data_IF_919688216215
#
_entry.id   IF_919688216215
#
_cell.length_a   1.000
_cell.length_b   1.000
_cell.length_c   1.000
_cell.angle_alpha   90.00
_cell.angle_beta   90.00
_cell.angle_gamma   90.00
#
_symmetry.space_group_name_H-M   'P 1'
#
loop_
_entity.id
_entity.type
_entity.pdbx_description
1 polymer ?
#
# COMPACT_ATOMS: atom_id res chain seq x y z
N UNK A 1 13.15 4.53 32.43
CA UNK A 1 12.47 3.06 31.84
C UNK A 1 11.99 3.29 33.62
N UNK A 2 11.18 2.58 34.11
CA UNK A 2 10.79 2.02 35.24
C UNK A 2 11.85 0.51 35.38
N UNK A 3 12.26 1.11 36.83
CA UNK A 3 13.03 0.18 37.40
C UNK A 3 12.25 -1.66 37.82
N UNK A 4 11.06 -1.79 37.72
CA UNK A 4 10.17 -2.94 37.50
C UNK A 4 10.03 -3.36 36.17
N UNK A 5 10.33 -3.43 34.93
CA UNK A 5 10.30 -3.80 34.01
C UNK A 5 11.48 -4.94 33.77
N UNK A 6 10.98 -6.45 33.36
CA UNK A 6 11.44 -7.82 33.36
C UNK A 6 11.77 -7.69 32.22
N UNK A 7 12.92 -7.94 31.40
CA UNK A 7 13.27 -7.81 29.81
C UNK A 7 14.38 -9.20 30.13
N UNK A 8 14.26 -10.10 30.73
CA UNK A 8 14.95 -11.14 31.00
C UNK A 8 14.64 -12.11 29.80
N UNK A 9 13.56 -12.08 28.97
CA UNK A 9 12.76 -12.64 27.93
C UNK A 9 12.51 -12.06 26.55
N UNK A 10 13.56 -11.08 26.62
CA UNK A 10 13.44 -9.66 25.55
C UNK A 10 14.43 -10.35 24.77
N UNK A 11 13.84 -10.30 23.37
CA UNK A 11 14.52 -10.66 21.76
C UNK A 11 14.93 -9.46 21.16
N UNK A 12 15.87 -8.61 21.02
CA UNK A 12 16.34 -7.65 20.16
C UNK A 12 15.77 -8.21 18.58
N UNK A 13 14.81 -7.49 17.45
CA UNK A 13 15.10 -7.83 16.11
C UNK A 13 13.56 -8.40 15.82
N UNK A 14 13.11 -9.30 16.96
CA UNK A 14 11.94 -10.09 16.64
C UNK A 14 10.77 -9.51 16.03
N UNK A 15 10.03 -8.34 15.92
CA UNK A 15 9.53 -7.76 14.81
C UNK A 15 10.63 -7.31 13.28
N UNK A 16 11.66 -7.09 13.64
CA UNK A 16 12.50 -6.37 12.80
C UNK A 16 12.40 -7.27 11.40
N UNK A 17 12.24 -6.54 10.45
CA UNK A 17 12.37 -7.34 9.40
C UNK A 17 13.22 -6.47 8.43
N UNK A 18 14.54 -7.02 7.28
CA UNK A 18 14.97 -5.86 6.68
C UNK A 18 14.53 -5.60 5.36
N UNK A 19 13.70 -6.53 5.17
CA UNK A 19 12.99 -6.47 3.36
C UNK A 19 11.26 -6.16 3.73
N UNK A 20 10.71 -5.63 4.59
CA UNK A 20 9.65 -5.54 5.21
C UNK A 20 9.01 -4.12 3.54
N UNK A 21 8.23 -4.71 2.75
CA UNK A 21 7.65 -3.68 1.79
C UNK A 21 6.92 -2.77 2.60
N UNK A 22 6.94 -1.65 3.13
CA UNK A 22 6.39 -0.77 3.78
C UNK A 22 5.19 -0.31 2.76
N UNK A 23 4.07 -0.95 2.90
CA UNK A 23 3.04 -0.42 2.30
C UNK A 23 2.69 1.18 2.93
N UNK A 24 2.56 1.96 1.87
CA UNK A 24 2.40 3.52 2.08
C UNK A 24 0.64 3.25 1.83
N UNK A 25 0.28 3.82 2.96
CA UNK A 25 -1.52 4.28 2.33
C UNK A 25 -1.49 5.40 1.46
N UNK A 26 -2.20 5.16 0.36
CA UNK A 26 -2.02 6.35 -0.16
C UNK A 26 -3.74 6.60 -0.81
N UNK A 27 -3.95 7.94 -0.20
CA UNK A 27 -5.25 8.14 -0.64
C UNK A 27 -5.60 8.91 -1.80
N UNK A 28 -6.96 8.50 -2.47
CA UNK A 28 -7.47 9.03 -3.73
C UNK A 28 -8.36 10.44 -3.12
N UNK A 29 -8.57 11.27 -4.07
CA UNK A 29 -9.53 12.10 -4.17
C UNK A 29 -10.75 11.12 -3.95
N UNK A 30 -11.64 11.93 -3.44
CA UNK A 30 -13.12 11.58 -3.37
C UNK A 30 -13.99 10.99 -5.01
N UNK A 31 -13.73 11.95 -5.73
CA UNK A 31 -13.98 11.81 -7.21
C UNK A 31 -13.31 11.03 -7.88
N UNK A 32 -12.73 10.82 -7.82
CA UNK A 32 -11.65 9.68 -8.75
C UNK A 32 -11.46 8.25 -7.71
N UNK A 33 -11.60 7.98 -6.97
CA UNK A 33 -12.10 7.03 -5.88
C UNK A 33 -13.53 6.30 -6.30
N UNK A 34 -14.84 7.26 -6.75
CA UNK A 34 -16.19 7.05 -6.90
C UNK A 34 -16.04 6.52 -8.48
N UNK A 35 -15.31 6.85 -9.39
CA UNK A 35 -15.17 6.69 -10.92
C UNK A 35 -14.82 5.63 -10.98
N UNK A 36 -13.38 4.82 -10.25
CA UNK A 36 -12.66 4.06 -10.39
C UNK A 36 -13.40 2.62 -9.70
N UNK A 37 -14.51 2.95 -8.70
CA UNK A 37 -15.07 1.76 -7.89
C UNK A 37 -16.08 1.73 -8.89
N UNK A 38 -16.81 2.79 -9.40
CA UNK A 38 -17.85 2.42 -10.31
C UNK A 38 -17.35 1.03 -11.21
N UNK A 39 -16.21 1.79 -12.34
CA UNK A 39 -15.55 1.23 -13.26
C UNK A 39 -14.97 -0.41 -12.86
N UNK A 40 -14.52 -1.04 -11.55
CA UNK A 40 -14.19 -1.59 -11.16
C UNK A 40 -15.41 -2.52 -10.90
N UNK A 41 -16.06 -2.36 -10.27
CA UNK A 41 -17.23 -3.18 -9.92
C UNK A 41 -18.42 -4.03 -10.98
N UNK A 42 -17.91 -2.92 -12.16
CA UNK A 42 -18.66 -2.68 -13.48
C UNK A 42 -17.81 -3.76 -14.25
N UNK A 43 -16.56 -3.69 -14.07
CA UNK A 43 -15.71 -4.88 -14.55
C UNK A 43 -15.45 -6.47 -13.99
N UNK A 44 -16.52 -6.32 -12.70
CA UNK A 44 -16.00 -7.70 -12.12
C UNK A 44 -14.74 -7.27 -11.55
N UNK A 45 -13.61 -6.83 -11.20
CA UNK A 45 -12.54 -6.81 -10.90
C UNK A 45 -12.17 -5.97 -9.95
N UNK A 46 -10.67 -6.45 -9.11
CA UNK A 46 -10.16 -5.63 -7.62
C UNK A 46 -10.16 -4.24 -8.11
N UNK A 47 -10.56 -2.77 -7.32
CA UNK A 47 -10.95 -1.77 -7.54
C UNK A 47 -8.80 -1.09 -7.21
N UNK A 48 -8.31 -2.00 -6.44
CA UNK A 48 -6.67 -2.25 -6.17
C UNK A 48 -5.94 -2.20 -7.72
N UNK A 49 -6.79 -3.73 -8.21
CA UNK A 49 -5.89 -3.65 -9.95
C UNK A 49 -6.33 -3.16 -10.75
N UNK A 50 -7.57 -2.31 -10.46
CA UNK A 50 -7.58 -1.68 -11.62
C UNK A 50 -6.78 -0.21 -12.00
N UNK A 51 -6.56 0.38 -10.54
CA UNK A 51 -5.98 1.81 -10.44
C UNK A 51 -4.52 1.23 -10.80
N UNK A 52 -3.49 -0.17 -10.05
CA UNK A 52 -2.53 -0.19 -10.24
C UNK A 52 -2.40 -0.71 -12.07
N UNK A 53 -3.16 -1.30 -12.75
CA UNK A 53 -2.98 -1.30 -14.26
C UNK A 53 -2.96 0.00 -15.04
N UNK A 54 -3.50 1.17 -14.09
CA UNK A 54 -3.90 2.46 -15.05
C UNK A 54 -2.52 3.24 -15.29
N UNK A 55 -2.17 3.05 -13.65
CA UNK A 55 -0.90 3.85 -13.00
C UNK A 55 0.52 3.60 -13.42
N UNK A 56 0.25 2.12 -13.85
CA UNK A 56 1.35 1.37 -14.53
C UNK A 56 1.48 2.17 -15.94
N UNK A 57 0.21 1.79 -17.42
CA UNK A 57 0.31 2.14 -18.02
C UNK A 57 0.88 3.90 -18.41
N UNK A 58 0.65 4.77 -17.49
CA UNK A 58 0.80 6.36 -17.18
C UNK A 58 2.21 5.95 -17.15
N UNK A 59 2.81 5.33 -16.02
CA UNK A 59 4.45 5.58 -16.19
C UNK A 59 4.91 5.37 -17.22
N UNK A 60 4.90 4.32 -17.97
CA UNK A 60 4.95 3.61 -19.06
C UNK A 60 5.10 5.53 -20.38
N UNK A 61 4.00 5.56 -20.18
CA UNK A 61 3.74 7.00 -21.31
C UNK A 61 4.75 8.08 -20.89
N UNK A 62 4.62 8.00 -19.54
CA UNK A 62 6.09 9.36 -18.96
C UNK A 62 7.46 8.85 -19.56
N UNK A 63 7.90 7.24 -19.11
CA UNK A 63 9.38 7.56 -19.49
C UNK A 63 9.42 7.20 -20.95
N UNK A 64 8.51 7.01 -21.61
CA UNK A 64 8.75 7.20 -23.27
C UNK A 64 8.70 8.63 -23.60
N UNK A 65 8.85 9.38 -22.99
CA UNK A 65 9.06 11.24 -23.21
C UNK A 65 9.80 11.42 -23.08
#
# INVERSE_FOLDING_TARGET
MRDEYDFSKGQRGKFYTAEQQHLVPLYLEPDVLDYFSARAKAAGIELSAMINDQLKKDIQKIERR
#
